data_IF_680379526990
#
_entry.id   IF_680379526990
#
_cell.length_a   1.000
_cell.length_b   1.000
_cell.length_c   1.000
_cell.angle_alpha   90.00
_cell.angle_beta   90.00
_cell.angle_gamma   90.00
#
_symmetry.space_group_name_H-M   'P 1'
#
loop_
_entity.id
_entity.type
_entity.pdbx_description
1 polymer ?
#
# COMPACT_ATOMS: atom_id res chain seq x y z
N UNK A 1 -5.82 17.60 -8.23
CA UNK A 1 -6.84 16.73 -7.09
C UNK A 1 -5.60 16.59 -6.16
N UNK A 2 -6.24 17.04 -4.78
CA UNK A 2 -5.12 16.60 -3.74
C UNK A 2 -4.96 15.39 -3.80
N UNK A 3 -3.54 14.59 -3.12
CA UNK A 3 -3.49 13.65 -2.43
C UNK A 3 -4.51 12.91 -1.60
N UNK A 4 -4.94 13.98 -0.04
CA UNK A 4 -6.24 13.74 0.33
C UNK A 4 -7.49 13.39 0.23
N UNK A 5 -7.76 13.91 -1.25
CA UNK A 5 -8.71 13.50 -1.70
C UNK A 5 -8.89 12.73 -2.62
N UNK A 6 -8.07 12.61 -3.17
CA UNK A 6 -7.75 10.95 -3.66
C UNK A 6 -8.00 9.73 -2.56
N UNK A 7 -7.09 10.26 -1.69
CA UNK A 7 -6.94 9.22 -0.70
C UNK A 7 -8.90 8.78 -0.18
N UNK A 8 -9.42 9.54 0.11
CA UNK A 8 -10.94 9.70 0.53
C UNK A 8 -11.58 8.86 -0.67
N UNK A 9 -11.42 9.30 -2.14
CA UNK A 9 -11.93 8.74 -2.69
C UNK A 9 -11.77 7.50 -3.06
N UNK A 10 -10.57 6.94 -2.55
CA UNK A 10 -9.95 5.77 -2.99
C UNK A 10 -10.98 4.65 -1.82
N UNK A 11 -10.95 5.53 -0.70
CA UNK A 11 -11.74 4.95 0.79
C UNK A 11 -13.08 4.52 0.65
N UNK A 12 -13.66 5.37 -0.35
CA UNK A 12 -15.04 5.44 -0.59
C UNK A 12 -15.03 3.95 -2.20
N UNK A 13 -14.09 3.95 -2.75
CA UNK A 13 -14.50 2.55 -3.97
C UNK A 13 -13.58 1.39 -2.78
N UNK A 14 -12.95 1.06 -2.22
CA UNK A 14 -12.75 -0.28 -0.99
C UNK A 14 -13.60 0.09 -0.33
N UNK A 15 -14.56 0.39 -0.28
CA UNK A 15 -15.89 0.54 1.47
C UNK A 15 -16.36 -0.88 1.47
N UNK A 16 -16.12 -1.59 -0.07
CA UNK A 16 -16.73 -3.31 0.59
C UNK A 16 -15.82 -3.90 0.84
N UNK A 17 -14.42 -3.54 1.04
CA UNK A 17 -12.87 -4.38 1.21
C UNK A 17 -12.81 -4.05 2.55
N UNK A 18 -12.86 -2.75 2.91
CA UNK A 18 -12.58 -2.28 4.39
C UNK A 18 -13.41 -2.59 5.61
N UNK A 19 -12.82 -2.92 6.76
CA UNK A 19 -13.75 -2.74 7.99
C UNK A 19 -14.32 -1.58 8.09
N UNK A 20 -15.47 -1.81 8.99
CA UNK A 20 -16.20 -0.46 9.31
C UNK A 20 -15.29 0.40 9.96
N UNK A 21 -15.51 1.27 9.54
CA UNK A 21 -15.20 3.24 10.21
C UNK A 21 -13.43 3.36 9.68
N UNK A 22 -13.07 2.07 8.81
CA UNK A 22 -11.66 2.48 8.23
C UNK A 22 -11.55 3.73 7.21
N UNK A 23 -10.41 4.02 7.06
CA UNK A 23 -9.86 4.94 6.45
C UNK A 23 -8.72 4.84 5.87
N UNK A 24 -8.57 4.69 4.28
CA UNK A 24 -7.18 4.62 4.12
C UNK A 24 -6.20 6.29 4.32
N UNK A 25 -5.51 6.06 5.10
CA UNK A 25 -4.27 7.39 5.38
C UNK A 25 -2.89 7.36 4.31
N UNK A 26 -2.72 6.20 3.80
CA UNK A 26 -1.66 5.85 2.71
C UNK A 26 -1.69 4.83 2.03
N UNK A 27 -1.57 5.34 0.49
CA UNK A 27 -1.47 4.39 -0.59
C UNK A 27 -0.27 4.52 -1.70
N UNK A 28 -0.23 3.22 -1.97
CA UNK A 28 0.82 3.37 -3.17
C UNK A 28 0.44 2.46 -4.15
N UNK A 29 0.43 2.27 -5.51
CA UNK A 29 0.00 1.62 -6.46
C UNK A 29 1.14 1.76 -7.81
N UNK A 30 0.64 0.61 -8.65
CA UNK A 30 1.36 0.34 -9.54
C UNK A 30 1.10 -1.76 -10.49
N UNK A 31 1.58 -1.69 -11.33
CA UNK A 31 1.53 -2.92 -12.12
C UNK A 31 2.00 -3.88 -10.81
N UNK A 32 1.58 -4.98 -11.09
CA UNK A 32 2.10 -6.32 -10.15
C UNK A 32 3.52 -6.38 -10.95
N UNK A 33 3.83 -6.15 -11.82
CA UNK A 33 5.14 -6.45 -12.37
C UNK A 33 5.41 -5.56 -13.52
N UNK A 34 6.73 -4.97 -13.72
CA UNK A 34 7.26 -4.08 -14.36
C UNK A 34 6.82 -4.77 -16.28
N UNK A 35 7.32 -6.08 -15.99
CA UNK A 35 7.58 -6.37 -17.59
C UNK A 35 5.91 -7.55 -18.26
N UNK A 36 5.21 -7.46 -16.87
CA UNK A 36 4.05 -7.90 -17.56
C UNK A 36 3.24 -6.24 -17.86
N UNK A 37 3.67 -5.14 -17.24
CA UNK A 37 2.91 -3.95 -17.27
C UNK A 37 3.57 -3.43 -19.13
N UNK A 38 4.67 -3.84 -19.56
CA UNK A 38 5.10 -3.49 -20.32
C UNK A 38 4.56 -4.51 -22.00
N UNK A 39 4.41 -5.82 -21.44
CA UNK A 39 3.15 -6.54 -22.68
C UNK A 39 2.09 -6.57 -22.18
N UNK A 40 1.55 -5.39 -21.44
CA UNK A 40 0.06 -5.46 -21.30
C UNK A 40 -0.48 -6.35 -20.86
N UNK A 41 -0.31 -7.10 -19.76
CA UNK A 41 -0.68 -8.46 -19.18
C UNK A 41 -0.65 -8.10 -17.28
N UNK A 42 -1.42 -8.82 -16.87
CA UNK A 42 -1.47 -8.57 -15.46
C UNK A 42 -2.36 -7.36 -15.10
N UNK A 43 -2.17 -7.48 -13.95
CA UNK A 43 -3.16 -6.55 -13.17
C UNK A 43 -2.53 -5.54 -12.37
N UNK A 44 -3.30 -4.47 -12.16
CA UNK A 44 -2.43 -2.94 -10.73
C UNK A 44 -2.13 -4.04 -9.52
N UNK A 45 -2.18 -3.23 -8.90
CA UNK A 45 -1.79 -3.31 -7.29
C UNK A 45 -1.77 -1.95 -6.40
N UNK A 46 -2.62 -1.98 -5.51
CA UNK A 46 -2.62 -0.95 -4.47
C UNK A 46 -2.16 -1.66 -2.96
N UNK A 47 -1.44 -1.02 -2.70
CA UNK A 47 -0.78 -1.13 -1.32
C UNK A 47 -1.28 0.10 -0.49
N UNK A 48 -2.04 -0.68 0.93
CA UNK A 48 -3.07 0.82 1.23
C UNK A 48 -3.01 0.61 2.93
N UNK A 49 -2.67 1.93 3.77
CA UNK A 49 -2.70 1.12 5.03
C UNK A 49 -3.80 2.35 6.01
N UNK A 50 -4.67 1.52 6.17
CA UNK A 50 -5.40 2.23 7.48
C UNK A 50 -4.91 2.28 8.66
N UNK A 51 -5.90 2.98 9.65
CA UNK A 51 -5.20 2.80 11.14
C UNK A 51 -5.10 1.88 12.11
N UNK A 52 -5.64 0.48 11.23
CA UNK A 52 -5.32 -1.01 12.02
C UNK A 52 -4.94 -1.88 10.51
N UNK A 53 -4.74 -1.71 9.74
CA UNK A 53 -4.30 -2.55 8.54
C UNK A 53 -3.52 -2.47 7.57
N UNK A 54 -2.90 -3.53 7.02
CA UNK A 54 -2.17 -2.99 5.62
C UNK A 54 -3.20 -3.85 4.83
N UNK A 55 -3.46 -3.19 3.61
CA UNK A 55 -4.33 -3.76 2.58
C UNK A 55 -3.48 -4.25 1.43
N UNK A 56 -3.20 -5.18 0.34
CA UNK A 56 -3.15 -4.94 -0.65
C UNK A 56 -3.90 -5.47 -1.89
N UNK A 57 -4.47 -4.39 -2.65
CA UNK A 57 -5.41 -4.83 -3.54
C UNK A 57 -5.33 -5.23 -5.04
N UNK A 58 -5.99 -5.52 -5.30
CA UNK A 58 -6.31 -6.08 -6.88
C UNK A 58 -6.15 -4.59 -7.68
N UNK A 59 -5.99 -3.99 -8.85
CA UNK A 59 -6.61 -3.42 -9.13
C UNK A 59 -6.66 -3.37 -10.63
N UNK A 60 -7.75 -2.67 -11.81
CA UNK A 60 -7.13 -2.77 -13.20
C UNK A 60 -5.36 -2.18 -13.58
N UNK A 61 -5.15 -2.86 -14.83
CA UNK A 61 -3.73 -2.41 -15.25
C UNK A 61 -4.08 -1.48 -16.31
N UNK A 62 -4.85 -1.21 -17.25
CA UNK A 62 -5.49 -0.25 -17.58
C UNK A 62 -6.54 0.08 -16.88
N UNK A 63 -6.69 1.86 -17.28
CA UNK A 63 -7.61 2.95 -16.47
C UNK A 63 -7.00 3.12 -15.17
N UNK A 64 -8.15 2.99 -14.34
CA UNK A 64 -7.86 3.68 -13.40
C UNK A 64 -7.31 2.72 -11.82
N UNK A 65 -5.92 2.40 -12.08
CA UNK A 65 -4.69 1.45 -11.33
C UNK A 65 -5.19 2.05 -9.60
N UNK A 66 -5.60 3.25 -9.43
CA UNK A 66 -5.77 3.39 -8.14
C UNK A 66 -6.80 3.19 -7.61
N UNK A 67 -8.02 2.73 -8.14
CA UNK A 67 -9.42 1.64 -8.30
C UNK A 67 -8.95 0.47 -7.64
N UNK A 68 -9.28 0.02 -6.23
CA UNK A 68 -9.44 -1.24 -5.33
C UNK A 68 -10.45 -1.86 -6.28
N UNK A 69 -10.55 -3.46 -7.01
CA UNK A 69 -11.26 -4.07 -7.35
C UNK A 69 -11.30 -5.72 -6.48
N UNK A 70 -10.43 -5.54 -5.57
CA UNK A 70 -10.44 -7.27 -4.91
C UNK A 70 -9.48 -7.04 -3.81
N UNK A 71 -9.45 -8.20 -2.49
CA UNK A 71 -8.79 -8.15 -1.57
C UNK A 71 -7.44 -8.93 -2.15
N UNK A 72 -6.20 -9.36 -2.41
CA UNK A 72 -5.48 -9.99 -2.42
C UNK A 72 -4.82 -10.58 -0.83
N UNK A 73 -4.39 -9.37 -0.56
CA UNK A 73 -4.16 -9.25 0.99
C UNK A 73 -4.37 -8.24 2.19
N UNK A 74 -4.36 -8.57 3.25
CA UNK A 74 -4.70 -8.14 4.62
C UNK A 74 -4.07 -8.53 5.58
N UNK A 75 -3.19 -7.46 6.02
CA UNK A 75 -2.33 -7.78 7.49
C UNK A 75 -2.34 -6.61 8.34
N UNK A 76 -2.19 -6.63 9.77
CA UNK A 76 -2.58 -6.05 10.58
C UNK A 76 -1.12 -5.26 10.64
N UNK A 77 -1.34 -4.05 11.38
CA UNK A 77 -0.02 -3.08 10.99
C UNK A 77 0.70 -3.84 12.03
N UNK A 78 2.35 -3.61 11.81
CA UNK A 78 3.62 -4.00 12.50
C UNK A 78 3.66 -5.85 12.38
N UNK A 79 2.71 -6.57 12.19
CA UNK A 79 2.45 -7.99 11.89
C UNK A 79 2.99 -8.45 10.61
N UNK A 80 3.33 -7.39 9.11
CA UNK A 80 3.80 -7.90 8.26
C UNK A 80 4.63 -7.12 7.57
N UNK A 81 5.98 -7.73 6.98
CA UNK A 81 7.14 -6.87 6.53
C UNK A 81 6.61 -5.89 5.46
N UNK A 82 7.18 -5.07 5.33
CA UNK A 82 7.42 -4.13 3.96
C UNK A 82 8.51 -3.40 3.49
N UNK A 83 8.80 -3.97 2.57
CA UNK A 83 10.52 -3.05 1.78
C UNK A 83 10.25 -2.92 0.48
N UNK A 84 10.83 -1.20 0.47
CA UNK A 84 11.21 -0.57 -0.74
C UNK A 84 12.27 -1.42 -1.14
N UNK A 85 12.57 -2.21 -2.49
CA UNK A 85 13.46 -2.50 -2.84
C UNK A 85 13.71 -2.08 -4.08
N UNK A 86 14.42 -0.95 -4.71
CA UNK A 86 14.95 -0.60 -6.05
C UNK A 86 13.51 -0.16 -6.55
N UNK A 87 12.77 -0.66 -7.48
CA UNK A 87 11.44 -0.34 -7.86
C UNK A 87 10.16 -1.32 -7.63
N UNK A 88 10.74 -1.60 -6.52
CA UNK A 88 9.43 -2.94 -5.96
C UNK A 88 9.06 -2.75 -4.85
N UNK A 89 7.64 -2.79 -4.28
CA UNK A 89 7.55 -2.58 -3.03
C UNK A 89 7.36 -4.05 -2.58
N UNK A 90 7.18 -4.66 -1.68
CA UNK A 90 7.24 -6.13 -1.09
C UNK A 90 6.29 -5.44 0.49
N UNK A 91 5.21 -6.36 0.20
CA UNK A 91 4.09 -6.29 1.35
C UNK A 91 4.34 -7.79 1.54
N UNK A 92 4.70 -8.03 2.76
CA UNK A 92 4.91 -9.98 2.93
C UNK A 92 5.35 -10.48 1.68
N UNK A 93 4.27 -11.27 1.54
CA UNK A 93 4.32 -12.31 0.01
C UNK A 93 4.28 -11.82 -1.24
N UNK A 94 3.84 -10.36 -1.26
CA UNK A 94 3.32 -9.47 -2.15
C UNK A 94 4.04 -8.75 -3.02
N UNK A 95 4.49 -8.39 -4.56
CA UNK A 95 5.03 -7.47 -4.74
C UNK A 95 4.46 -7.07 -5.60
N UNK A 96 4.70 -5.65 -5.80
CA UNK A 96 4.50 -4.22 -6.79
C UNK A 96 5.31 -3.52 -7.56
N UNK A 97 5.53 -2.99 -8.52
CA UNK A 97 6.31 -2.26 -9.57
C UNK A 97 5.85 -1.15 -8.91
N UNK A 98 6.69 0.17 -8.58
CA UNK A 98 6.68 1.62 -8.25
C UNK A 98 7.33 2.52 -8.96
N UNK A 99 6.93 3.06 -9.59
CA UNK A 99 8.12 4.22 -10.28
C UNK A 99 8.63 5.31 -9.40
N UNK A 100 9.12 5.75 -10.32
CA UNK A 100 9.84 6.66 -9.23
C UNK A 100 9.52 8.11 -9.12
N UNK A 101 8.38 8.29 -9.20
CA UNK A 101 7.48 9.43 -9.29
C UNK A 101 6.65 8.86 -7.66
N UNK A 102 6.39 7.31 -7.48
CA UNK A 102 5.81 7.47 -6.27
C UNK A 102 6.21 6.54 -5.37
N UNK A 103 8.08 6.64 -5.38
CA UNK A 103 8.64 6.47 -4.00
C UNK A 103 8.51 6.94 -2.94
N UNK A 104 8.17 8.12 -2.74
CA UNK A 104 7.58 8.84 -1.40
C UNK A 104 6.54 7.96 -0.90
N UNK A 105 5.57 7.80 -1.90
CA UNK A 105 4.16 7.12 -1.41
C UNK A 105 4.19 5.29 -0.49
N UNK A 106 5.59 4.69 -1.46
CA UNK A 106 5.72 3.92 -1.07
C UNK A 106 6.90 3.56 0.36
N UNK A 107 7.52 5.17 0.48
CA UNK A 107 7.86 5.08 2.17
C UNK A 107 6.89 4.85 2.98
N UNK A 108 6.09 5.83 2.95
CA UNK A 108 4.79 6.08 4.04
C UNK A 108 4.19 5.22 4.08
N UNK A 109 4.01 4.26 2.88
CA UNK A 109 3.29 3.06 3.28
C UNK A 109 4.06 2.28 4.08
N UNK A 110 4.92 1.91 3.78
CA UNK A 110 6.23 1.21 4.98
C UNK A 110 6.20 1.46 5.63
N UNK A 111 6.56 3.03 6.07
CA UNK A 111 6.59 3.87 7.57
C UNK A 111 5.13 3.41 8.29
N UNK A 112 3.92 3.51 7.54
CA UNK A 112 3.12 3.25 8.57
C UNK A 112 2.98 1.78 8.98
N UNK A 113 2.74 1.18 7.90
CA UNK A 113 2.51 -0.47 8.33
C UNK A 113 3.68 -1.19 9.06
N UNK A 114 5.03 -0.26 9.41
CA UNK A 114 5.62 -0.63 10.56
C UNK A 114 5.26 -0.41 12.02
N UNK A 115 3.92 0.56 11.95
CA UNK A 115 3.55 1.11 13.46
C UNK A 115 4.43 2.31 13.88
N UNK A 116 5.01 2.76 12.43
CA UNK A 116 5.80 3.82 13.31
C UNK A 116 5.26 5.01 12.80
N UNK A 117 4.68 6.36 13.76
CA UNK A 117 3.95 7.69 13.38
C UNK A 117 4.33 8.50 12.76
N UNK A 118 5.37 8.87 13.43
CA UNK A 118 6.35 10.11 12.99
C UNK A 118 8.13 9.09 13.48
N UNK A 119 8.32 10.59 12.50
CA UNK A 119 10.10 10.22 12.76
C UNK A 119 10.53 9.41 13.69
N UNK A 120 10.41 10.57 15.11
CA UNK A 120 10.62 9.91 16.28
C UNK A 120 10.34 9.24 16.88
N UNK A 121 9.02 8.43 16.81
CA UNK A 121 8.66 7.42 17.48
C UNK A 121 9.88 6.28 17.08
N UNK A 122 10.14 6.35 18.21
CA UNK A 122 10.97 4.46 17.81
C UNK A 122 10.34 3.24 18.42
N UNK A 123 10.49 2.69 17.77
CA UNK A 123 9.75 1.62 17.80
C UNK A 123 10.38 0.88 19.09
N UNK A 124 10.03 0.63 19.73
CA UNK A 124 10.63 0.66 20.52
C UNK A 124 11.22 -0.59 20.31
N UNK A 125 11.62 -0.45 19.52
CA UNK A 125 12.61 -1.08 19.58
C UNK A 125 12.75 -1.15 20.71
N UNK A 126 12.76 -0.89 20.59
CA UNK A 126 13.31 -0.65 21.76
C UNK A 126 12.72 -1.58 22.44
N UNK A 127 12.41 -1.79 22.07
CA UNK A 127 11.72 -2.80 22.46
C UNK A 127 12.22 -3.92 22.42
N UNK A 128 12.68 -4.00 21.93
CA UNK A 128 13.36 -4.49 22.38
C UNK A 128 13.87 -4.92 22.78
N UNK A 129 14.05 -4.65 22.74
CA UNK A 129 14.72 -4.67 23.17
C UNK A 129 14.67 -5.38 23.39
N UNK A 130 14.62 -5.29 23.12
CA UNK A 130 15.03 -5.61 23.60
C UNK A 130 14.95 -5.81 23.31
#
# INVERSE_FOLDING_TARGET
>A
MSEERHLQKMTVWASLFLEPGETIRVAAWGPSSEFGYVLGVGSGRIAAVTGRHVYVFESPLWGRMSRPTGVVAKHRIGSVRIRLRGWALHVGGERMAVHLHHRGRARRVAGLAAGVSSPGAVPSAARRAG
#
